data_IF_778606437068
#
_entry.id   IF_778606437068
#
_cell.length_a   1.000
_cell.length_b   1.000
_cell.length_c   1.000
_cell.angle_alpha   90.00
_cell.angle_beta   90.00
_cell.angle_gamma   90.00
#
_symmetry.space_group_name_H-M   'P 1'
#
loop_
_entity.id
_entity.type
_entity.pdbx_description
1 polymer ?
#
# COMPACT_ATOMS: atom_id res chain seq x y z
N UNK A 1 -4.79 -18.84 -14.66
CA UNK A 1 -4.20 -19.88 -13.52
C UNK A 1 -5.52 -20.56 -12.21
N UNK A 2 -5.77 -21.07 -12.11
CA UNK A 2 -7.01 -22.07 -11.78
C UNK A 2 -6.71 -21.57 -10.27
N UNK A 3 -7.68 -21.19 -9.00
CA UNK A 3 -7.55 -20.97 -8.12
C UNK A 3 -7.53 -22.37 -7.54
N UNK A 4 -6.56 -21.94 -6.19
CA UNK A 4 -6.91 -23.21 -5.20
C UNK A 4 -8.53 -23.34 -4.20
N UNK A 5 -8.75 -25.01 -4.24
CA UNK A 5 -9.80 -25.00 -2.90
C UNK A 5 -9.57 -24.23 -1.79
N UNK A 6 -8.09 -23.54 -1.47
CA UNK A 6 -8.23 -22.87 0.06
C UNK A 6 -8.08 -21.41 -0.24
N UNK A 7 -8.03 -21.03 -1.46
CA UNK A 7 -7.80 -19.77 -1.96
C UNK A 7 -9.55 -19.30 -2.60
N UNK A 8 -10.16 -20.48 -3.04
CA UNK A 8 -11.84 -20.40 -3.00
C UNK A 8 -12.70 -20.17 -1.72
N UNK A 9 -11.99 -20.79 -1.10
CA UNK A 9 -12.77 -20.96 0.70
C UNK A 9 -12.40 -19.75 1.07
N UNK A 10 -11.43 -19.04 1.54
CA UNK A 10 -11.28 -17.74 1.71
C UNK A 10 -12.15 -16.73 0.97
N UNK A 11 -11.59 -16.42 -0.44
CA UNK A 11 -12.96 -15.69 -1.33
C UNK A 11 -14.56 -15.36 -0.93
N UNK A 12 -14.72 -17.19 -0.81
CA UNK A 12 -15.87 -16.98 -0.26
C UNK A 12 -16.44 -16.51 1.27
N UNK A 13 -15.29 -16.90 2.03
CA UNK A 13 -15.26 -15.97 3.66
C UNK A 13 -15.36 -15.08 3.07
N UNK A 14 -14.90 -14.50 2.60
CA UNK A 14 -14.75 -12.83 2.27
C UNK A 14 -16.19 -12.05 1.49
N UNK A 15 -17.07 -13.05 1.30
CA UNK A 15 -18.09 -12.90 0.78
C UNK A 15 -17.99 -12.16 -0.69
N UNK A 16 -16.31 -12.47 -1.85
CA UNK A 16 -16.25 -12.30 -2.87
C UNK A 16 -16.99 -14.03 -3.84
N UNK A 17 -17.78 -13.52 -4.72
CA UNK A 17 -18.56 -14.82 -5.69
C UNK A 17 -17.10 -15.15 -6.25
N UNK A 18 -16.54 -16.88 -6.44
CA UNK A 18 -15.65 -17.07 -7.44
C UNK A 18 -16.77 -17.59 -8.10
N UNK A 19 -17.30 -17.34 -9.77
CA UNK A 19 -17.34 -17.82 -10.81
C UNK A 19 -16.95 -19.00 -11.00
N UNK A 20 -17.22 -20.22 -11.67
CA UNK A 20 -16.75 -21.27 -12.36
C UNK A 20 -16.53 -20.95 -13.91
N UNK A 21 -15.38 -21.07 -14.69
CA UNK A 21 -15.84 -21.44 -16.31
C UNK A 21 -17.02 -22.79 -16.48
N UNK A 22 -18.15 -22.83 -16.85
CA UNK A 22 -18.06 -23.63 -17.48
C UNK A 22 -17.52 -23.91 -19.12
N UNK A 23 -17.47 -24.89 -19.23
CA UNK A 23 -16.17 -25.64 -20.39
C UNK A 23 -17.37 -25.23 -21.02
N UNK A 24 -17.37 -24.37 -22.10
CA UNK A 24 -17.96 -24.13 -23.25
C UNK A 24 -17.11 -23.79 -24.52
N UNK A 25 -16.31 -25.05 -25.64
CA UNK A 25 -15.50 -24.56 -26.45
C UNK A 25 -16.83 -23.61 -27.40
N UNK A 26 -16.80 -22.71 -27.84
CA UNK A 26 -17.00 -21.85 -28.72
C UNK A 26 -16.23 -20.71 -29.06
N UNK A 27 -15.95 -20.83 -30.05
CA UNK A 27 -15.25 -19.84 -31.12
C UNK A 27 -15.31 -17.84 -30.38
N UNK A 28 -14.28 -17.49 -31.14
CA UNK A 28 -13.76 -15.98 -31.33
C UNK A 28 -14.75 -14.72 -31.64
N UNK A 29 -15.06 -13.93 -31.48
CA UNK A 29 -15.04 -12.26 -31.98
C UNK A 29 -13.89 -11.46 -31.10
N UNK A 30 -13.18 -10.96 -31.83
CA UNK A 30 -12.64 -9.80 -31.21
C UNK A 30 -13.13 -8.84 -31.70
N UNK A 31 -12.87 -7.52 -31.17
CA UNK A 31 -13.42 -6.27 -31.03
C UNK A 31 -12.57 -5.51 -31.59
N UNK A 32 -12.93 -4.23 -32.33
CA UNK A 32 -12.07 -3.20 -32.95
C UNK A 32 -10.96 -2.68 -32.42
N UNK A 33 -9.97 -1.94 -32.54
CA UNK A 33 -8.78 -1.23 -31.94
C UNK A 33 -9.64 0.38 -32.40
N UNK A 34 -9.42 1.45 -30.98
CA UNK A 34 -9.29 2.81 -30.88
C UNK A 34 -8.16 3.10 -30.63
N UNK A 35 -7.08 4.01 -32.08
CA UNK A 35 -5.96 4.57 -31.27
C UNK A 35 -6.77 5.99 -30.38
N UNK A 36 -6.14 6.05 -29.48
CA UNK A 36 -6.17 7.50 -29.07
C UNK A 36 -4.44 7.90 -28.69
N UNK A 37 -4.17 9.59 -29.58
CA UNK A 37 -3.44 10.37 -29.66
C UNK A 37 -2.57 10.50 -27.97
N UNK A 38 -1.77 10.81 -28.24
CA UNK A 38 -0.62 11.28 -27.07
C UNK A 38 -0.41 13.46 -27.08
N UNK A 39 -1.07 13.62 -26.15
CA UNK A 39 -0.93 15.63 -25.73
C UNK A 39 -0.13 14.91 -24.43
N UNK A 40 0.75 15.86 -24.72
CA UNK A 40 2.00 15.79 -23.59
C UNK A 40 1.84 17.60 -22.90
N UNK A 41 2.12 16.62 -21.37
CA UNK A 41 1.78 18.23 -20.13
C UNK A 41 3.18 18.67 -19.55
N UNK A 42 3.41 19.99 -19.70
CA UNK A 42 4.79 20.35 -19.30
C UNK A 42 4.92 20.48 -17.75
N UNK A 43 6.25 20.37 -17.78
CA UNK A 43 6.34 20.29 -16.33
C UNK A 43 6.21 21.65 -15.37
N UNK A 44 5.99 21.66 -14.29
CA UNK A 44 6.42 22.76 -13.35
C UNK A 44 6.01 22.70 -11.59
N UNK A 45 7.50 21.93 -11.58
CA UNK A 45 6.71 21.81 -9.74
C UNK A 45 8.02 22.99 -9.32
N UNK A 46 7.04 23.65 -8.02
CA UNK A 46 7.90 24.46 -6.95
C UNK A 46 8.22 24.20 -6.12
N UNK A 47 9.42 24.10 -5.87
CA UNK A 47 10.46 23.57 -4.61
C UNK A 47 10.45 23.97 -3.38
N UNK A 48 10.58 23.44 -2.26
CA UNK A 48 9.67 23.85 -0.77
C UNK A 48 10.94 22.83 -0.58
N UNK A 49 11.79 24.01 0.79
CA UNK A 49 13.08 23.34 1.05
C UNK A 49 12.54 22.85 2.01
N UNK A 50 12.99 21.15 1.90
CA UNK A 50 13.25 20.49 3.07
C UNK A 50 14.92 19.16 3.37
N UNK A 51 15.91 20.16 2.24
CA UNK A 51 16.61 19.57 1.90
C UNK A 51 17.86 19.08 2.59
N UNK A 52 18.04 19.27 4.16
CA UNK A 52 19.56 19.24 4.81
C UNK A 52 18.98 17.29 5.85
N UNK A 53 17.55 17.03 5.84
CA UNK A 53 17.30 15.98 6.58
C UNK A 53 17.11 14.97 5.48
N UNK A 54 16.50 15.11 3.99
CA UNK A 54 16.62 13.74 3.49
C UNK A 54 17.71 13.61 2.67
N UNK A 55 18.53 14.10 2.33
CA UNK A 55 19.95 13.77 1.84
C UNK A 55 20.54 13.01 2.80
N UNK A 56 20.52 13.20 4.19
CA UNK A 56 21.66 11.99 4.80
C UNK A 56 20.24 10.77 5.13
N UNK A 57 19.13 10.25 5.03
CA UNK A 57 18.63 9.22 4.63
C UNK A 57 18.47 8.31 3.53
N UNK A 58 18.86 9.34 2.48
CA UNK A 58 18.62 8.46 1.11
C UNK A 58 19.96 7.46 0.76
N UNK A 59 20.85 7.61 1.65
CA UNK A 59 22.38 6.88 1.64
C UNK A 59 22.29 5.59 2.65
N UNK A 60 21.37 5.36 3.23
CA UNK A 60 21.39 4.84 4.48
C UNK A 60 20.90 3.40 4.14
N UNK A 61 22.00 2.09 4.35
CA UNK A 61 21.16 1.29 4.07
C UNK A 61 19.91 0.49 5.13
N UNK A 62 19.77 -0.64 5.58
CA UNK A 62 18.34 -1.41 6.19
C UNK A 62 18.36 -0.81 7.29
N UNK A 63 19.71 -1.67 8.09
CA UNK A 63 19.86 -1.71 9.42
C UNK A 63 20.37 0.17 10.20
N UNK A 64 20.40 0.78 9.47
CA UNK A 64 20.55 2.04 9.44
C UNK A 64 19.40 3.00 9.66
N UNK A 65 18.82 2.55 8.40
CA UNK A 65 17.60 2.90 8.49
C UNK A 65 16.90 3.13 9.40
N UNK A 66 16.57 1.63 9.58
CA UNK A 66 15.56 1.12 10.97
C UNK A 66 15.90 2.01 12.40
N UNK A 67 17.40 1.40 12.60
CA UNK A 67 17.58 2.48 13.98
C UNK A 67 17.73 4.04 13.67
N UNK A 68 17.62 4.45 12.87
CA UNK A 68 17.13 6.09 12.60
C UNK A 68 15.38 6.64 12.60
N UNK A 69 14.57 5.58 12.24
CA UNK A 69 13.54 5.67 12.50
C UNK A 69 12.91 5.13 13.86
N UNK A 70 13.46 4.73 14.31
CA UNK A 70 13.40 3.55 15.95
C UNK A 70 13.84 5.06 16.81
N UNK A 71 14.88 5.92 16.46
CA UNK A 71 14.92 7.24 17.26
C UNK A 71 14.33 8.52 16.94
N UNK A 72 13.75 8.59 16.03
CA UNK A 72 13.09 9.97 15.19
C UNK A 72 12.38 10.50 16.26
N UNK A 73 12.52 11.33 16.33
CA UNK A 73 11.90 12.39 17.01
C UNK A 73 11.19 13.66 16.02
N UNK A 74 11.41 13.69 14.42
CA UNK A 74 10.91 14.95 14.00
C UNK A 74 9.03 15.44 14.37
N UNK A 75 8.79 14.13 14.65
CA UNK A 75 6.98 14.82 15.07
C UNK A 75 6.72 14.93 16.55
N UNK A 76 6.79 16.35 17.10
CA UNK A 76 7.07 16.31 19.02
C UNK A 76 5.82 15.82 19.29
N UNK A 77 4.90 15.69 18.61
CA UNK A 77 3.35 15.13 19.69
C UNK A 77 3.68 13.52 19.35
N UNK A 78 4.05 13.38 17.98
CA UNK A 78 4.14 11.22 17.99
C UNK A 78 4.97 10.89 18.28
N UNK A 79 5.73 11.83 18.58
CA UNK A 79 7.31 10.99 19.28
C UNK A 79 6.60 10.89 20.83
N UNK A 80 6.05 12.45 21.46
CA UNK A 80 5.48 11.86 22.85
C UNK A 80 4.32 10.73 23.03
N UNK A 81 3.56 10.54 21.80
CA UNK A 81 2.18 10.28 22.53
C UNK A 81 2.37 8.47 22.14
N UNK A 82 3.89 8.04 20.60
CA UNK A 82 3.61 6.77 20.73
C UNK A 82 3.95 5.93 21.79
N UNK A 83 4.05 4.68 21.75
CA UNK A 83 4.87 3.47 22.55
C UNK A 83 6.42 3.66 21.55
N UNK A 84 5.85 2.87 20.44
CA UNK A 84 7.37 2.80 19.57
C UNK A 84 7.17 3.57 18.09
N UNK A 85 8.25 3.44 17.45
CA UNK A 85 8.11 3.54 15.66
C UNK A 85 7.64 1.82 15.49
N UNK A 86 6.95 2.29 14.58
CA UNK A 86 6.58 0.66 13.55
C UNK A 86 7.36 0.76 12.19
N UNK A 87 8.28 0.47 11.73
CA UNK A 87 9.39 0.24 10.75
C UNK A 87 8.32 -0.16 9.33
N UNK A 88 8.38 -1.61 9.66
CA UNK A 88 7.53 -1.76 8.72
C UNK A 88 7.89 -3.83 8.85
N UNK A 89 7.39 -4.84 8.19
CA UNK A 89 7.45 -6.19 8.17
C UNK A 89 7.67 -6.60 6.60
N UNK A 90 8.16 -7.71 6.72
CA UNK A 90 8.08 -8.99 5.73
C UNK A 90 9.74 -8.86 4.61
N UNK A 91 9.55 -9.52 3.52
CA UNK A 91 10.52 -9.83 2.87
C UNK A 91 11.28 -8.43 2.41
N UNK A 92 12.45 -8.43 2.69
CA UNK A 92 13.47 -6.77 2.30
C UNK A 92 13.71 -6.90 0.47
N UNK A 93 13.47 -8.22 0.18
CA UNK A 93 13.34 -7.94 -1.86
C UNK A 93 12.07 -8.29 -2.09
N UNK A 94 10.42 -7.74 -1.19
CA UNK A 94 9.78 -8.34 -1.52
C UNK A 94 9.27 -7.55 -2.92
N UNK A 95 8.19 -8.06 -4.36
CA UNK A 95 8.27 -7.77 -5.12
C UNK A 95 6.51 -7.00 -5.11
N UNK A 96 5.99 -7.62 -3.84
CA UNK A 96 4.83 -6.79 -3.12
C UNK A 96 5.02 -5.59 -1.81
N UNK A 97 4.75 -4.52 -2.14
CA UNK A 97 4.76 -3.52 -1.47
C UNK A 97 3.65 -3.01 -0.93
N UNK A 98 2.89 -3.31 0.42
CA UNK A 98 1.55 -2.86 0.97
C UNK A 98 1.72 -1.16 1.63
N UNK A 99 1.05 -0.45 1.48
CA UNK A 99 1.24 0.60 2.38
C UNK A 99 0.19 1.41 2.42
N UNK A 100 0.17 1.06 3.90
CA UNK A 100 -1.39 1.73 4.84
C UNK A 100 -1.07 3.23 5.40
N UNK A 101 -1.71 3.66 5.54
CA UNK A 101 -1.73 4.99 6.16
C UNK A 101 -0.78 5.55 7.94
N UNK A 102 -1.18 4.51 8.66
CA UNK A 102 -0.36 5.06 10.53
C UNK A 102 -0.91 3.93 10.91
N UNK A 103 0.30 3.72 11.70
CA UNK A 103 0.28 2.89 13.01
C UNK A 103 -1.37 2.84 13.76
N UNK A 104 -2.05 1.80 14.13
CA UNK A 104 -3.21 2.16 15.17
C UNK A 104 -2.42 1.34 16.65
N UNK A 105 -3.16 1.32 17.61
CA UNK A 105 -3.06 1.23 18.91
C UNK A 105 -2.63 -0.30 19.07
N UNK A 106 -3.18 -1.18 18.37
CA UNK A 106 -1.99 -2.64 18.45
C UNK A 106 -0.57 -2.64 17.63
N UNK A 107 -0.60 -2.07 16.47
CA UNK A 107 0.68 -1.74 16.28
C UNK A 107 1.54 -0.94 16.68
N UNK A 108 0.87 -0.05 17.27
CA UNK A 108 2.19 0.95 18.29
C UNK A 108 2.58 0.21 19.75
N UNK A 109 1.87 -0.57 20.04
CA UNK A 109 1.71 -1.38 21.13
C UNK A 109 3.08 -2.79 20.70
N UNK A 110 3.11 -3.28 19.43
CA UNK A 110 3.49 -4.78 18.85
C UNK A 110 4.93 -3.83 18.54
N UNK A 111 5.07 -2.51 17.85
CA UNK A 111 6.10 -2.26 16.59
C UNK A 111 5.88 -2.84 15.87
N UNK A 112 4.87 -3.67 15.33
CA UNK A 112 4.42 -4.25 13.81
C UNK A 112 3.32 -3.91 12.94
N UNK A 113 3.49 -3.80 11.55
CA UNK A 113 2.43 -2.88 10.99
C UNK A 113 1.10 -4.24 10.83
N UNK A 114 -0.13 -3.59 10.44
CA UNK A 114 -1.45 -4.59 10.45
C UNK A 114 -1.21 -6.01 11.55
N UNK A 115 -1.62 -5.47 12.77
CA UNK A 115 -1.59 -6.99 13.95
C UNK A 115 -2.72 -7.22 14.20
N UNK A 116 -3.73 -6.26 14.20
CA UNK A 116 -5.03 -6.30 14.68
C UNK A 116 -6.00 -6.69 13.47
N UNK A 117 -7.51 -6.33 13.61
CA UNK A 117 -8.62 -6.94 13.56
C UNK A 117 -8.52 -6.62 11.39
N UNK A 118 -7.83 -5.81 11.16
CA UNK A 118 -8.01 -4.85 9.61
C UNK A 118 -6.50 -5.82 9.55
N UNK A 119 -5.14 -6.25 9.99
CA UNK A 119 -4.34 -6.84 9.73
C UNK A 119 -4.51 -8.58 9.40
N UNK A 120 -5.28 -9.10 10.16
CA UNK A 120 -6.14 -10.27 9.72
C UNK A 120 -6.76 -10.33 8.62
N UNK A 121 -7.57 -9.33 8.07
CA UNK A 121 -7.99 -9.24 6.53
C UNK A 121 -7.22 -9.59 6.06
N UNK A 122 -6.40 -8.09 6.13
CA UNK A 122 -4.73 -7.89 4.99
C UNK A 122 -4.34 -9.28 4.63
N UNK A 123 -4.42 -10.15 5.88
CA UNK A 123 -3.85 -12.32 5.66
C UNK A 123 -4.75 -12.37 4.95
N UNK A 124 -5.64 -12.59 5.04
CA UNK A 124 -6.63 -13.43 4.59
C UNK A 124 -6.49 -12.96 2.89
N UNK A 125 -6.52 -11.30 2.44
CA UNK A 125 -6.67 -10.92 0.94
C UNK A 125 -5.19 -11.46 0.63
N UNK A 126 -4.25 -11.63 1.12
CA UNK A 126 -2.52 -11.99 0.63
C UNK A 126 -2.79 -13.40 0.20
N UNK A 127 -3.27 -14.03 1.73
CA UNK A 127 -3.62 -15.72 1.00
C UNK A 127 -4.33 -15.83 -0.14
N UNK A 128 -5.37 -15.13 -0.42
CA UNK A 128 -6.12 -15.29 -1.27
C UNK A 128 -5.79 -15.45 -2.60
N UNK A 129 -4.08 -14.09 -2.61
CA UNK A 129 -3.61 -13.85 -3.78
C UNK A 129 -2.27 -14.79 -4.58
N UNK A 130 -2.25 -15.95 -2.76
CA UNK A 130 -1.05 -16.84 -2.97
C UNK A 130 -0.02 -16.30 -2.31
N UNK A 131 -0.15 -15.29 -1.32
CA UNK A 131 0.95 -14.56 -0.89
C UNK A 131 1.19 -14.81 0.64
N UNK A 132 2.03 -14.39 1.26
CA UNK A 132 2.06 -14.89 2.51
C UNK A 132 2.91 -13.11 3.16
N UNK A 133 2.71 -12.74 4.22
CA UNK A 133 3.39 -11.40 4.64
C UNK A 133 4.56 -11.50 4.73
N UNK A 134 5.33 -12.58 5.36
CA UNK A 134 6.56 -13.05 5.06
C UNK A 134 7.33 -13.38 3.72
N UNK A 135 7.20 -13.51 2.59
CA UNK A 135 7.57 -13.98 1.72
C UNK A 135 7.24 -12.78 0.90
N UNK A 136 8.27 -12.76 -0.58
CA UNK A 136 7.37 -11.75 -1.66
C UNK A 136 7.14 -10.38 -0.94
N UNK A 137 6.33 -10.26 0.11
CA UNK A 137 5.75 -8.86 0.68
C UNK A 137 6.52 -8.08 1.62
N UNK A 138 6.21 -6.69 1.77
CA UNK A 138 6.58 -6.38 3.00
C UNK A 138 5.89 -5.04 2.95
N UNK A 139 5.32 -4.93 4.08
CA UNK A 139 4.07 -3.80 4.64
C UNK A 139 4.43 -2.82 5.66
N UNK A 140 4.31 -1.98 5.40
CA UNK A 140 4.75 -0.75 5.63
C UNK A 140 3.56 0.54 5.86
N UNK A 141 3.76 1.23 6.28
CA UNK A 141 3.18 2.63 6.40
C UNK A 141 3.31 4.12 5.92
N UNK A 142 2.62 4.87 5.62
CA UNK A 142 3.15 6.44 5.04
C UNK A 142 3.93 7.02 6.71
N UNK A 143 3.27 6.94 7.78
CA UNK A 143 3.44 7.29 8.80
C UNK A 143 4.24 6.11 9.69
N UNK A 144 5.41 6.24 10.50
CA UNK A 144 6.16 5.59 11.20
C UNK A 144 5.42 5.74 12.52
N UNK A 145 4.90 6.19 13.21
CA UNK A 145 4.42 6.77 14.26
C UNK A 145 2.76 6.99 14.53
N UNK A 146 1.83 6.16 15.82
CA UNK A 146 0.50 6.28 15.76
C UNK A 146 0.55 7.81 16.10
N UNK A 147 -0.50 8.25 15.38
CA UNK A 147 -1.18 9.89 15.67
C UNK A 147 -2.18 9.41 17.11
N UNK A 148 -2.13 10.45 17.53
CA UNK A 148 -2.80 10.56 18.90
C UNK A 148 -4.73 9.94 18.44
N UNK A 149 -5.30 9.42 19.44
CA UNK A 149 -6.43 9.10 19.45
C UNK A 149 -6.73 8.02 17.36
N UNK A 150 -5.77 7.94 16.95
CA UNK A 150 -5.93 7.45 15.59
C UNK A 150 -6.19 8.30 14.45
N UNK A 151 -6.25 9.81 15.09
CA UNK A 151 -6.30 10.49 14.00
C UNK A 151 -5.69 10.31 12.85
N UNK A 152 -6.81 10.78 11.60
CA UNK A 152 -5.45 11.18 10.26
C UNK A 152 -4.04 12.00 10.41
N UNK A 153 -3.32 11.55 9.86
CA UNK A 153 -1.89 12.12 9.85
C UNK A 153 -1.90 13.74 9.07
N UNK A 154 -1.61 14.62 10.01
CA UNK A 154 -1.02 16.17 9.41
C UNK A 154 -0.30 15.77 8.08
N UNK A 155 -0.65 16.64 7.29
CA UNK A 155 0.37 16.90 5.87
C UNK A 155 1.67 17.21 6.36
N UNK A 156 2.46 17.62 7.58
CA UNK A 156 3.79 18.30 8.21
C UNK A 156 4.02 16.63 8.53
N UNK A 157 3.34 16.45 8.82
CA UNK A 157 3.90 14.82 9.47
C UNK A 157 4.01 13.57 8.57
N UNK A 158 2.98 13.80 7.70
CA UNK A 158 3.54 12.28 6.74
C UNK A 158 4.83 13.19 5.49
N UNK A 159 5.14 14.47 5.29
CA UNK A 159 5.92 15.49 5.00
C UNK A 159 7.62 15.05 5.67
N UNK A 160 7.28 14.97 6.73
CA UNK A 160 8.35 14.62 8.06
C UNK A 160 8.84 12.66 8.01
N UNK A 161 7.54 12.22 7.21
CA UNK A 161 7.93 10.78 7.41
C UNK A 161 8.40 9.90 6.01
N UNK A 162 8.46 10.69 5.16
CA UNK A 162 8.21 10.35 3.70
C UNK A 162 10.02 9.89 3.09
N UNK A 163 10.76 10.51 3.89
CA UNK A 163 12.73 10.00 3.09
C UNK A 163 12.14 9.00 3.58
N UNK A 164 11.88 8.51 5.21
CA UNK A 164 12.19 6.67 5.73
C UNK A 164 11.53 5.97 4.71
N UNK A 165 10.38 6.06 3.96
CA UNK A 165 9.06 5.21 3.21
C UNK A 165 9.69 5.38 1.56
N UNK A 166 10.21 6.71 1.14
CA UNK A 166 11.12 6.59 -0.11
C UNK A 166 12.60 5.57 0.06
N UNK A 167 13.02 5.72 1.09
CA UNK A 167 14.33 4.99 0.92
C UNK A 167 13.94 3.52 1.52
N UNK A 168 12.84 3.04 1.94
CA UNK A 168 12.60 1.79 2.19
C UNK A 168 12.08 1.05 0.90
N UNK A 169 11.56 2.00 0.12
CA UNK A 169 11.45 1.69 -1.85
C UNK A 169 12.32 1.60 -2.67
N UNK A 170 12.81 2.37 -2.12
CA UNK A 170 14.61 2.55 -2.77
C UNK A 170 15.72 1.26 -2.47
N UNK A 171 15.62 0.54 -1.29
CA UNK A 171 16.28 -0.43 -0.77
C UNK A 171 15.21 -1.91 -1.59
N UNK A 172 13.94 -2.14 -0.60
CA UNK A 172 13.16 -3.12 -1.46
C UNK A 172 12.96 -3.17 -3.02
N UNK A 173 12.89 -2.13 -3.82
CA UNK A 173 12.87 -2.45 -5.24
C UNK A 173 11.62 -3.27 -5.56
N UNK A 174 10.22 -2.88 -4.93
CA UNK A 174 9.32 -3.45 -5.21
C UNK A 174 8.96 -3.78 -6.90
N UNK A 175 8.33 -4.35 -7.32
CA UNK A 175 7.62 -4.39 -8.96
C UNK A 175 6.16 -3.98 -8.54
N UNK A 176 5.50 -3.74 -7.43
CA UNK A 176 4.57 -3.28 -7.25
C UNK A 176 3.59 -2.83 -6.36
N UNK A 177 3.14 -1.56 -6.08
CA UNK A 177 2.87 -0.68 -4.66
C UNK A 177 1.58 -0.63 -4.56
N UNK A 178 1.09 -1.75 -3.66
CA UNK A 178 -0.31 -0.98 -3.17
C UNK A 178 -0.71 0.00 -1.95
N UNK A 179 -1.50 0.76 -2.31
CA UNK A 179 -1.81 1.95 -1.79
C UNK A 179 -3.20 1.51 -0.81
N UNK A 180 -3.32 1.05 0.70
CA UNK A 180 -4.20 0.57 1.53
C UNK A 180 -5.05 1.98 2.21
N UNK A 181 -6.12 2.31 1.20
CA UNK A 181 -6.93 3.04 1.69
C UNK A 181 -6.48 5.09 1.25
N UNK A 182 -7.47 5.77 1.31
CA UNK A 182 -7.30 6.95 0.83
C UNK A 182 -6.31 7.90 1.53
N UNK A 183 -6.46 7.85 2.31
CA UNK A 183 -4.59 8.92 2.89
C UNK A 183 -3.42 8.29 2.47
N UNK A 184 -3.56 6.67 2.49
CA UNK A 184 -2.02 6.27 1.49
C UNK A 184 -1.66 6.65 0.29
N UNK A 185 -2.59 6.58 -0.63
CA UNK A 185 -2.90 6.70 -1.59
C UNK A 185 -2.64 8.09 -2.43
N UNK A 186 -3.40 9.15 -1.57
CA UNK A 186 -3.41 11.07 -1.83
C UNK A 186 -2.00 11.15 -1.26
N UNK A 187 -1.36 10.60 -0.40
CA UNK A 187 -0.26 10.80 0.08
C UNK A 187 1.11 10.32 -0.56
N UNK A 188 1.10 9.28 -1.59
CA UNK A 188 1.55 8.87 -2.82
C UNK A 188 1.73 9.40 -3.59
N UNK A 189 0.57 9.45 -4.24
CA UNK A 189 0.31 10.34 -5.45
C UNK A 189 0.52 11.63 -5.27
N UNK A 190 0.24 12.31 -4.20
CA UNK A 190 0.07 13.98 -3.91
C UNK A 190 -0.96 14.44 -4.65
N UNK A 191 -2.38 13.92 -3.89
CA UNK A 191 -3.68 13.96 -4.86
C UNK A 191 -4.85 14.11 -3.72
N UNK A 192 -5.78 15.31 -3.86
CA UNK A 192 -6.60 15.22 -2.90
C UNK A 192 -7.63 14.70 -3.55
N UNK A 193 -7.78 14.02 -4.83
CA UNK A 193 -8.81 13.45 -5.35
C UNK A 193 -9.43 11.88 -4.43
N UNK A 194 -10.54 11.84 -4.44
CA UNK A 194 -11.10 10.63 -3.49
C UNK A 194 -11.13 9.31 -3.84
N UNK A 195 -10.64 8.37 -3.34
CA UNK A 195 -10.11 7.33 -3.18
C UNK A 195 -10.95 6.35 -4.59
N UNK A 196 -12.19 6.82 -4.48
CA UNK A 196 -13.33 6.48 -6.09
C UNK A 196 -12.74 6.45 -7.29
N UNK A 197 -11.53 8.10 -7.55
CA UNK A 197 -11.21 8.18 -8.70
C UNK A 197 -9.84 7.95 -8.41
N UNK A 198 -9.42 7.70 -7.66
CA UNK A 198 -7.77 7.01 -7.51
C UNK A 198 -7.82 5.45 -8.13
N UNK A 199 -8.78 4.71 -7.67
CA UNK A 199 -9.02 3.52 -8.02
C UNK A 199 -9.28 3.45 -9.11
N UNK A 200 -8.62 2.34 -9.78
CA UNK A 200 -9.28 1.66 -11.05
C UNK A 200 -8.30 2.64 -12.52
N UNK A 201 -7.55 3.87 -12.11
CA UNK A 201 -6.60 4.55 -12.62
C UNK A 201 -4.90 3.81 -12.53
N UNK A 202 -4.44 3.74 -13.54
CA UNK A 202 -2.78 3.90 -13.45
C UNK A 202 -2.19 4.56 -13.27
N UNK A 203 -1.44 4.43 -12.09
CA UNK A 203 -0.65 5.20 -11.31
C UNK A 203 0.98 4.54 -11.15
N UNK A 204 1.94 5.76 -10.83
CA UNK A 204 3.46 5.32 -10.84
C UNK A 204 3.71 6.14 -9.44
N UNK A 205 4.59 5.44 -8.79
CA UNK A 205 5.20 6.08 -7.77
C UNK A 205 6.64 5.90 -7.62
N UNK A 206 7.65 6.73 -8.25
CA UNK A 206 9.45 6.45 -8.36
C UNK A 206 9.40 5.54 -9.23
N UNK A 207 8.40 5.45 -10.42
CA UNK A 207 8.55 4.74 -11.65
C UNK A 207 7.53 3.17 -11.17
N UNK A 208 7.47 3.12 -10.30
CA UNK A 208 7.25 1.51 -9.57
C UNK A 208 5.22 1.79 -9.79
N UNK A 209 4.38 0.73 -10.45
CA UNK A 209 3.11 0.53 -10.65
C UNK A 209 3.16 0.63 -9.37
N UNK A 210 1.72 1.41 -9.10
CA UNK A 210 0.96 1.50 -7.63
C UNK A 210 -0.55 2.06 -8.13
N UNK A 211 -0.76 0.66 -7.24
CA UNK A 211 -3.16 0.54 -7.27
C UNK A 211 -3.27 0.90 -5.65
N UNK A 212 -4.25 1.98 -6.27
CA UNK A 212 -5.07 2.21 -4.87
C UNK A 212 -6.22 1.34 -4.54
N UNK A 213 -6.42 0.60 -3.23
CA UNK A 213 -7.39 0.21 -2.77
C UNK A 213 -8.26 0.45 -1.53
N UNK A 214 -8.71 0.01 -1.39
CA UNK A 214 -9.54 0.51 0.25
C UNK A 214 -8.80 -0.32 1.40
N UNK A 215 -8.95 0.71 2.28
CA UNK A 215 -8.56 0.15 3.82
C UNK A 215 -9.35 -1.25 4.17
N UNK A 216 -8.36 -1.95 4.68
CA UNK A 216 -9.42 -3.09 5.44
C UNK A 216 -9.74 -3.04 6.89
N UNK A 217 -9.25 -2.11 7.36
CA UNK A 217 -10.52 -1.39 8.36
C UNK A 217 -12.07 -1.06 7.72
N UNK A 218 -11.58 -0.38 6.62
CA UNK A 218 -12.99 0.58 5.69
C UNK A 218 -13.77 -1.16 5.92
N UNK A 219 -13.03 -1.96 5.20
CA UNK A 219 -13.43 -3.17 4.58
C UNK A 219 -14.29 -4.26 5.85
N UNK A 220 -13.71 -3.97 6.62
CA UNK A 220 -15.01 -4.33 7.53
C UNK A 220 -16.04 -3.89 8.42
N UNK A 221 -16.10 -2.60 7.85
CA UNK A 221 -17.01 -1.33 8.41
C UNK A 221 -17.85 -1.64 6.67
N UNK A 222 -18.12 -1.89 5.81
CA UNK A 222 -18.43 -1.99 4.70
C UNK A 222 -18.12 -3.58 3.80
N UNK A 223 -18.46 -4.27 4.43
CA UNK A 223 -18.54 -5.63 3.38
C UNK A 223 -18.05 -5.86 1.82
N UNK A 224 -19.32 -5.58 1.27
CA UNK A 224 -20.28 -5.27 0.27
C UNK A 224 -18.91 -4.63 -0.52
N UNK A 225 -17.78 -3.54 -0.23
CA UNK A 225 -17.02 -3.12 -1.48
C UNK A 225 -15.39 -4.20 -1.47
N UNK A 226 -15.34 -5.44 -0.53
CA UNK A 226 -14.44 -6.30 -0.72
C UNK A 226 -14.42 -6.54 -1.60
N UNK A 227 -15.46 -6.95 -3.15
CA UNK A 227 -15.40 -7.69 -4.35
C UNK A 227 -14.66 -6.79 -5.13
N UNK A 228 -14.61 -5.23 -5.05
CA UNK A 228 -14.00 -4.04 -5.39
C UNK A 228 -12.27 -4.17 -5.32
N UNK A 229 -12.11 -4.10 -3.96
CA UNK A 229 -10.61 -4.69 -3.56
C UNK A 229 -10.41 -5.62 -4.00
N UNK A 230 -10.95 -6.58 -4.24
CA UNK A 230 -10.24 -7.77 -4.70
C UNK A 230 -10.06 -7.90 -6.14
N UNK A 231 -10.62 -6.65 -7.06
CA UNK A 231 -10.84 -6.51 -8.37
C UNK A 231 -9.32 -5.79 -8.45
N UNK A 232 -8.62 -4.78 -7.47
CA UNK A 232 -7.96 -3.95 -7.37
C UNK A 232 -6.34 -4.98 -7.24
N UNK A 233 -6.75 -5.79 -6.33
CA UNK A 233 -5.84 -6.63 -6.07
C UNK A 233 -5.14 -7.60 -6.96
N UNK A 234 -6.15 -7.96 -7.96
CA UNK A 234 -6.08 -8.63 -9.21
C UNK A 234 -4.87 -7.11 -10.54
N UNK A 235 -5.63 -6.21 -10.33
CA UNK A 235 -4.99 -5.31 -11.17
C UNK A 235 -3.29 -5.41 -10.65
N UNK A 236 -3.44 -5.16 -9.19
CA UNK A 236 -1.72 -5.47 -8.80
C UNK A 236 -0.95 -6.47 -9.31
N UNK A 237 -1.60 -7.30 -9.43
CA UNK A 237 -1.22 -9.19 -9.61
C UNK A 237 -1.06 -8.91 -11.38
N UNK A 238 -1.68 -8.39 -12.08
CA UNK A 238 -1.18 -8.04 -13.62
C UNK A 238 -0.10 -7.25 -13.75
N UNK A 239 0.44 -6.43 -13.01
CA UNK A 239 1.60 -5.38 -13.33
C UNK A 239 2.64 -6.41 -13.34
N UNK A 240 2.71 -7.31 -12.51
CA UNK A 240 3.93 -8.05 -12.22
C UNK A 240 4.36 -8.75 -13.23
N UNK A 241 5.64 -8.85 -13.76
CA UNK A 241 5.79 -9.58 -15.14
C UNK A 241 5.82 -10.85 -15.11
#
# INVERSE_FOLDING_TARGET
MLLSVRQRRILADMGIPVWRSRDTSATGIGPPGAEVSAAGVPAAAPEVGSGAQDSAVETLDWEALEARVRGCQACTELARERTQTVFGVGDRRARWLFIGEAPGAEEDRRGEPFVGRAGQLLDNMLLALGLDRHHDVFIANVLKCRPPGNRDPKPEESAACRGYLDRQIALIQPEVIVALGRIAAQSLLESEEPLGRLRGSEHRYQGVPLVATYHPAYLLRKPGDKARAWQDLQRARSCLA
#
